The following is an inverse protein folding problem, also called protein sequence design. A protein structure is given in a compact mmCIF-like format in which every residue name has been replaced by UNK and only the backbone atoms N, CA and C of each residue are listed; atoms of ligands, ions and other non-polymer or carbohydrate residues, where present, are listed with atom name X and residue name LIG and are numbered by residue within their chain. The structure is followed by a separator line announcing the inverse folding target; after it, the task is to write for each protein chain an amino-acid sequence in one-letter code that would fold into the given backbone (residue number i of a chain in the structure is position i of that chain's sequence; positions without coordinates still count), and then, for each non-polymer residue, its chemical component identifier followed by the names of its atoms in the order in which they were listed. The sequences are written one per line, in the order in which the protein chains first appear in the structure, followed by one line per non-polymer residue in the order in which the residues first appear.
data_IF_026822576500
#
_entry.id   IF_026822576500
#
_cell.length_a   1.000
_cell.length_b   1.000
_cell.length_c   1.000
_cell.angle_alpha   90.00
_cell.angle_beta   90.00
_cell.angle_gamma   90.00
#
_symmetry.space_group_name_H-M   'P 1'
#
loop_
_entity.id
_entity.type
_entity.pdbx_description
1 polymer ?
#
# COMPACT_ATOMS: atom_id res chain seq x y z
N UNK A 1 -13.52 1.99 -4.12
CA UNK A 1 -13.02 2.97 -3.50
C UNK A 1 -11.48 2.59 -3.38
N UNK A 2 -11.04 1.45 -3.13
CA UNK A 2 -9.72 0.84 -2.26
C UNK A 2 -9.14 0.34 -3.80
N UNK A 3 -8.13 0.69 -4.41
CA UNK A 3 -7.48 -0.18 -5.28
C UNK A 3 -6.36 -0.82 -5.33
N UNK A 4 -6.71 -2.16 -5.44
CA UNK A 4 -5.40 -3.11 -5.70
C UNK A 4 -4.49 -3.10 -7.08
N UNK A 5 -3.49 -2.47 -6.89
CA UNK A 5 -2.41 -2.41 -8.11
C UNK A 5 -2.54 -4.31 -8.09
N UNK A 6 -3.44 -4.50 -9.33
CA UNK A 6 -3.05 -5.72 -9.67
C UNK A 6 -1.66 -6.38 -10.95
N UNK A 7 -1.03 -7.22 -10.84
CA UNK A 7 -0.44 -7.88 -11.47
C UNK A 7 -0.38 -8.89 -11.94
N UNK A 8 -0.24 -9.22 -13.12
CA UNK A 8 -1.11 -10.30 -13.82
C UNK A 8 0.24 -11.51 -13.64
N UNK A 9 -0.44 -12.39 -13.50
CA UNK A 9 -0.01 -13.64 -13.39
C UNK A 9 0.98 -13.96 -12.21
N UNK A 10 1.28 -12.85 -11.52
CA UNK A 10 1.85 -12.85 -9.76
C UNK A 10 1.36 -14.09 -9.08
N UNK A 11 -0.18 -14.37 -8.87
CA UNK A 11 -0.35 -15.55 -7.91
C UNK A 11 0.22 -16.51 -8.33
N UNK A 12 0.50 -16.74 -9.67
CA UNK A 12 1.18 -18.33 -9.74
C UNK A 12 2.42 -18.50 -9.86
N UNK A 13 3.59 -17.20 -9.34
CA UNK A 13 4.78 -17.35 -9.08
C UNK A 13 4.74 -17.78 -7.38
N UNK A 14 5.34 -19.05 -7.25
CA UNK A 14 5.64 -19.43 -5.94
C UNK A 14 6.44 -18.66 -5.04
N UNK A 15 7.16 -18.01 -5.17
CA UNK A 15 7.87 -16.94 -4.38
C UNK A 15 7.55 -16.03 -3.78
N UNK A 16 5.96 -15.45 -4.27
CA UNK A 16 5.32 -14.16 -3.64
C UNK A 16 4.44 -14.82 -2.82
N UNK A 17 3.74 -15.87 -2.36
CA UNK A 17 3.31 -16.11 -1.49
C UNK A 17 3.86 -16.34 0.01
N UNK A 18 4.98 -16.76 -0.09
CA UNK A 18 5.94 -16.72 0.88
C UNK A 18 6.25 -15.63 1.69
N UNK A 19 6.55 -14.51 0.95
CA UNK A 19 6.84 -13.27 1.58
C UNK A 19 6.14 -12.75 2.87
N UNK A 20 7.25 -12.49 3.59
CA UNK A 20 6.41 -12.17 5.38
C UNK A 20 6.20 -9.98 4.96
N UNK A 21 5.64 -10.16 6.03
CA UNK A 21 4.69 -8.63 6.08
C UNK A 21 5.89 -7.81 5.97
N UNK A 22 6.83 -7.72 6.78
CA UNK A 22 8.09 -7.46 7.51
C UNK A 22 9.44 -7.02 6.06
N UNK A 23 9.37 -8.17 5.07
CA UNK A 23 9.60 -8.16 4.09
C UNK A 23 9.39 -7.82 2.72
N UNK A 24 7.93 -7.65 2.69
CA UNK A 24 7.42 -6.92 1.99
C UNK A 24 7.37 -5.15 2.12
N UNK A 25 6.44 -5.04 3.48
CA UNK A 25 7.15 -3.54 4.05
C UNK A 25 8.62 -2.86 3.45
N UNK A 26 9.46 -3.47 3.61
CA UNK A 26 11.13 -3.13 3.47
C UNK A 26 11.35 -3.42 1.97
N UNK A 27 10.64 -3.95 1.24
CA UNK A 27 10.84 -4.07 -0.27
C UNK A 27 10.02 -2.33 -0.95
N UNK A 28 8.51 -2.28 -0.35
CA UNK A 28 7.50 -1.23 -1.19
C UNK A 28 8.69 0.08 -0.57
N UNK A 29 9.02 -0.17 0.73
CA UNK A 29 9.86 1.49 1.26
C UNK A 29 10.66 1.77 0.24
N UNK A 30 11.60 0.78 0.07
CA UNK A 30 13.25 0.71 -0.59
C UNK A 30 12.70 1.11 -2.06
N UNK A 31 12.15 0.56 -2.56
CA UNK A 31 11.73 1.01 -4.01
C UNK A 31 11.08 2.40 -3.94
N UNK A 32 9.78 2.87 -3.09
CA UNK A 32 9.41 4.37 -2.77
C UNK A 32 10.22 5.27 -2.92
N UNK A 33 11.61 4.69 -1.96
CA UNK A 33 13.05 5.91 -1.42
C UNK A 33 13.70 6.32 -2.61
N UNK A 34 13.26 5.18 -3.85
CA UNK A 34 14.53 4.64 -4.67
C UNK A 34 14.24 6.12 -5.76
N UNK A 35 12.52 5.52 -5.75
CA UNK A 35 11.73 6.19 -6.80
C UNK A 35 11.48 7.51 -6.37
N UNK A 36 12.25 8.16 -5.24
CA UNK A 36 12.23 9.95 -5.08
C UNK A 36 10.92 10.14 -3.99
N UNK A 37 9.83 9.28 -3.32
CA UNK A 37 8.89 9.50 -2.48
C UNK A 37 9.26 9.43 -1.11
N UNK A 38 8.86 10.78 -0.47
CA UNK A 38 9.22 10.77 1.00
C UNK A 38 7.89 9.82 1.38
N UNK A 39 8.68 9.13 2.49
CA UNK A 39 7.82 8.07 3.25
C UNK A 39 7.72 8.50 4.98
N UNK A 40 6.34 8.21 5.23
CA UNK A 40 5.95 7.99 6.45
C UNK A 40 5.34 6.31 6.68
N UNK A 41 5.70 5.74 7.60
CA UNK A 41 5.27 4.17 8.30
C UNK A 41 5.04 4.58 9.74
N UNK A 42 3.87 3.71 9.75
CA UNK A 42 3.08 3.63 11.02
C UNK A 42 3.72 2.84 11.61
N UNK A 43 4.31 3.30 13.14
CA UNK A 43 5.25 1.97 13.27
C UNK A 43 4.28 1.34 14.65
N UNK A 44 3.40 2.00 15.19
CA UNK A 44 2.72 1.24 16.62
C UNK A 44 1.60 1.87 16.60
N UNK A 45 0.58 1.06 16.14
CA UNK A 45 -0.81 1.06 16.39
C UNK A 45 -1.28 1.50 17.85
N UNK A 46 -0.85 0.91 18.87
CA UNK A 46 -1.15 0.44 20.18
C UNK A 46 -1.53 2.37 20.86
N UNK A 47 -0.84 2.86 20.36
CA UNK A 47 -0.86 4.53 20.75
C UNK A 47 -1.77 5.53 19.52
N UNK A 48 -2.10 4.98 18.53
CA UNK A 48 -2.80 5.76 17.38
C UNK A 48 -3.74 5.06 17.11
N UNK A 49 -5.00 6.20 16.38
CA UNK A 49 -6.28 5.33 16.02
C UNK A 49 -5.64 4.05 15.21
N UNK A 50 -6.50 3.12 15.76
CA UNK A 50 -6.20 1.77 14.83
C UNK A 50 -7.01 1.58 13.26
N UNK A 51 -6.26 0.99 12.63
CA UNK A 51 -6.53 1.04 11.23
C UNK A 51 -6.45 1.95 10.25
N UNK A 52 -5.12 2.44 10.69
CA UNK A 52 -4.59 4.02 9.65
C UNK A 52 -3.36 3.16 8.91
N UNK A 53 -3.73 3.52 7.76
CA UNK A 53 -2.64 2.74 6.29
C UNK A 53 -1.18 2.84 7.24
N UNK A 54 -0.67 1.95 6.66
CA UNK A 54 0.77 1.35 7.08
C UNK A 54 1.59 2.90 6.29
N UNK A 55 1.66 2.82 5.32
CA UNK A 55 2.43 3.92 4.55
C UNK A 55 1.72 5.13 4.03
N UNK A 56 2.32 5.99 3.92
CA UNK A 56 1.79 7.62 3.67
C UNK A 56 3.17 7.75 2.97
N UNK A 57 2.61 8.34 1.44
CA UNK A 57 4.16 8.61 0.12
C UNK A 57 3.66 9.56 -0.23
N UNK A 58 4.74 10.62 -0.12
CA UNK A 58 4.17 12.11 -1.37
C UNK A 58 5.77 12.33 -1.87
N UNK A 59 5.29 12.80 -3.08
CA UNK A 59 5.79 12.98 -4.48
C UNK A 59 5.80 14.09 -5.43
N UNK A 60 6.13 15.14 -5.00
CA UNK A 60 5.41 16.04 -6.29
C UNK A 60 4.20 16.33 -5.69
N UNK A 61 3.08 16.25 -6.54
CA UNK A 61 1.81 16.84 -5.90
C UNK A 61 0.87 15.46 -5.83
N UNK A 62 1.95 14.54 -5.46
CA UNK A 62 1.09 13.15 -5.32
C UNK A 62 1.12 12.56 -3.91
N UNK A 63 -0.01 11.70 -3.34
CA UNK A 63 0.06 11.59 -1.56
C UNK A 63 -0.64 10.64 -1.91
N UNK A 64 -0.07 9.16 -1.89
CA UNK A 64 -0.50 7.94 -1.49
C UNK A 64 -0.64 7.74 -0.12
N UNK A 65 -1.93 6.83 -0.19
CA UNK A 65 -1.94 5.87 1.45
C UNK A 65 -2.29 4.62 1.51
N UNK A 66 -1.14 3.90 1.85
CA UNK A 66 -0.99 2.47 1.40
C UNK A 66 -1.07 1.21 2.42
N UNK A 67 -2.16 0.44 2.89
CA UNK A 67 -2.23 -0.59 3.67
C UNK A 67 -1.24 -1.31 2.86
N UNK A 68 -0.92 -2.23 3.84
CA UNK A 68 0.14 -3.18 3.02
C UNK A 68 -0.53 -4.91 3.70
N UNK A 69 -0.29 -6.05 3.36
CA UNK A 69 -0.60 -7.05 3.44
C UNK A 69 0.29 -8.16 2.93
N UNK A 70 0.00 -9.12 3.59
CA UNK A 70 0.41 -10.51 2.98
C UNK A 70 -0.47 -11.18 1.94
N UNK A 71 -0.30 -12.05 0.99
CA UNK A 71 -1.06 -12.59 -0.01
C UNK A 71 -2.54 -13.07 0.68
N UNK A 72 -2.34 -13.51 2.11
CA UNK A 72 -3.28 -14.22 2.84
C UNK A 72 -4.07 -13.23 3.89
N UNK A 73 -2.98 -12.29 3.89
CA UNK A 73 -3.64 -11.47 5.40
C UNK A 73 -4.84 -11.17 5.39
N UNK A 74 -5.84 -11.06 6.28
CA UNK A 74 -6.92 -10.51 6.35
C UNK A 74 -7.11 -8.82 7.04
N UNK A 75 -8.20 -8.35 6.27
CA UNK A 75 -8.26 -6.78 6.35
C UNK A 75 -9.11 -6.56 7.55
N UNK A 76 -8.79 -5.94 8.32
CA UNK A 76 -9.57 -5.94 9.71
C UNK A 76 -10.57 -4.91 9.26
N UNK A 77 -11.45 -5.10 10.41
CA UNK A 77 -12.53 -3.87 10.30
C UNK A 77 -12.22 -1.93 10.36
N UNK A 78 -11.41 -2.10 11.38
CA UNK A 78 -10.96 -0.74 11.45
C UNK A 78 -10.29 -0.18 10.68
N UNK A 79 -9.46 -1.02 9.80
CA UNK A 79 -8.48 -0.75 8.45
C UNK A 79 -9.58 -0.18 7.53
N UNK A 80 -10.51 -1.31 6.85
CA UNK A 80 -11.45 -1.38 5.79
C UNK A 80 -12.15 0.26 6.03
N UNK A 81 -12.76 0.90 7.21
CA UNK A 81 -12.86 2.41 7.71
C UNK A 81 -12.35 3.09 7.39
N UNK A 82 -10.86 3.11 7.60
CA UNK A 82 -10.29 3.96 7.05
C UNK A 82 -9.67 4.23 5.77
N UNK A 83 -9.63 2.81 4.84
CA UNK A 83 -9.26 2.69 3.49
C UNK A 83 -10.58 2.87 2.75
N UNK A 84 -12.20 2.46 3.70
CA UNK A 84 -12.97 3.55 2.56
C UNK A 84 -13.36 4.75 2.26
N UNK A 85 -12.77 6.00 3.75
CA UNK A 85 -12.84 6.82 4.12
C UNK A 85 -11.99 7.63 3.26
N UNK A 86 -11.05 7.27 3.64
CA UNK A 86 -9.51 7.94 2.25
C UNK A 86 -10.09 7.52 0.99
N UNK A 87 -10.46 6.79 0.39
CA UNK A 87 -10.68 5.94 -0.68
C UNK A 87 -12.04 7.21 -1.54
N UNK A 88 -13.25 7.65 -0.65
CA UNK A 88 -14.24 8.41 -0.66
C UNK A 88 -13.39 9.62 -1.41
N UNK A 89 -13.07 10.38 -0.22
CA UNK A 89 -12.16 11.46 -0.61
C UNK A 89 -11.60 11.63 -1.41
N UNK A 90 -10.40 10.69 -2.04
CA UNK A 90 -9.51 10.54 -3.52
C UNK A 90 -10.50 10.39 -4.35
N UNK A 91 -11.66 9.90 -4.34
CA UNK A 91 -12.62 9.69 -5.76
C UNK A 91 -12.61 10.69 -6.85
N UNK A 92 -12.60 12.56 -6.36
CA UNK A 92 -12.49 13.03 -7.02
C UNK A 92 -11.32 13.78 -7.18
N UNK A 93 -9.95 13.21 -6.60
CA UNK A 93 -9.03 13.73 -6.29
C UNK A 93 -7.81 13.46 -7.24
N UNK A 94 -7.62 13.50 -8.30
CA UNK A 94 -6.48 12.88 -9.25
C UNK A 94 -5.25 12.36 -8.48
N UNK A 95 -4.72 13.39 -7.81
CA UNK A 95 -3.40 13.31 -7.22
C UNK A 95 -3.71 12.19 -5.90
N UNK A 96 -4.26 12.20 -5.33
CA UNK A 96 -4.45 11.43 -4.10
C UNK A 96 -5.00 9.92 -4.39
N UNK A 97 -4.33 8.74 -4.00
CA UNK A 97 -4.43 7.38 -4.52
C UNK A 97 -4.62 6.81 -2.93
N UNK A 98 -5.62 5.67 -2.89
CA UNK A 98 -5.59 4.97 -1.87
C UNK A 98 -5.89 3.77 -2.29
N UNK A 99 -4.23 2.69 -1.72
CA UNK A 99 -4.50 1.38 -2.17
C UNK A 99 -4.20 0.11 -1.39
N UNK A 100 -4.66 -0.91 -1.43
CA UNK A 100 -4.52 -2.16 -0.87
C UNK A 100 -3.69 -2.67 -1.16
N UNK A 101 -2.13 -3.05 -1.02
CA UNK A 101 -0.90 -3.68 -1.63
C UNK A 101 -0.96 -5.08 -0.80
N UNK A 102 -0.68 -6.20 -1.77
CA UNK A 102 -0.26 -7.23 -1.87
C UNK A 102 1.23 -7.43 -2.53
N UNK A 103 1.76 -8.26 -2.05
CA UNK A 103 3.53 -9.01 -3.02
C UNK A 103 2.91 -9.49 -4.45
N UNK A 104 1.63 -10.06 -4.42
CA UNK A 104 1.23 -10.25 -5.87
C UNK A 104 1.15 -9.29 -6.75
N UNK A 105 0.93 -7.70 -6.35
CA UNK A 105 0.77 -6.83 -6.80
C UNK A 105 2.37 -6.09 -6.78
N UNK A 106 2.99 -6.74 -6.96
CA UNK A 106 4.38 -5.88 -6.68
C UNK A 106 4.59 -5.22 -8.43
N UNK A 107 4.26 -5.94 -9.73
CA UNK A 107 4.51 -5.39 -10.83
C UNK A 107 3.74 -4.35 -10.91
N UNK A 108 2.46 -4.49 -10.87
CA UNK A 108 1.43 -3.17 -10.61
C UNK A 108 2.36 -1.72 -9.42
N UNK A 109 2.88 -2.24 -8.06
CA UNK A 109 3.21 -1.20 -7.27
C UNK A 109 4.64 -0.36 -8.23
N UNK A 110 5.16 -1.27 -8.80
CA UNK A 110 6.65 -0.80 -9.24
C UNK A 110 6.19 0.31 -10.33
N UNK A 111 5.16 -0.04 -11.06
CA UNK A 111 4.58 0.75 -11.96
C UNK A 111 4.07 2.05 -11.59
N UNK A 112 3.32 2.16 -10.42
CA UNK A 112 2.86 3.30 -9.55
C UNK A 112 3.56 3.79 -9.42
N UNK A 113 4.82 3.45 -8.57
CA UNK A 113 5.94 4.15 -7.97
C UNK A 113 6.79 4.53 -8.83
N UNK A 114 7.00 3.98 -10.10
CA UNK A 114 8.10 4.33 -10.97
C UNK A 114 7.50 5.90 -11.65
N UNK A 115 6.21 5.55 -12.04
CA UNK A 115 5.39 6.73 -12.70
C UNK A 115 5.15 7.67 -11.99
#
# INVERSE_FOLDING_TARGET
VVQGAEAANVAGNPIYPAVKEDDFLAAVTELATLTGWLVYHTYDSRRSQAGFPDLVLARADRLIFAELKTNKGVIRAAQVTWLDTLGAVAHDQPNVSVYLWRPRDWAGIEKILLG
#
